data_IF_902998668471
#
_entry.id   IF_902998668471
#
_cell.length_a   1.000
_cell.length_b   1.000
_cell.length_c   1.000
_cell.angle_alpha   90.00
_cell.angle_beta   90.00
_cell.angle_gamma   90.00
#
_symmetry.space_group_name_H-M   'P 1'
#
loop_
_entity.id
_entity.type
_entity.pdbx_description
1 polymer ?
#
# COMPACT_ATOMS: atom_id res chain seq x y z
N UNK A 1 -9.40 -75.74 -79.86
CA UNK A 1 -10.02 -74.25 -79.68
C UNK A 1 -10.41 -74.29 -77.85
N UNK A 2 -11.48 -75.14 -77.55
CA UNK A 2 -11.71 -75.30 -76.28
C UNK A 2 -10.98 -75.36 -75.02
N UNK A 3 -9.63 -76.39 -74.99
CA UNK A 3 -9.07 -75.97 -74.04
C UNK A 3 -8.14 -75.10 -73.92
N UNK A 4 -7.72 -73.84 -74.80
CA UNK A 4 -7.11 -72.65 -74.44
C UNK A 4 -8.89 -71.72 -74.02
N UNK A 5 -10.20 -71.78 -74.22
CA UNK A 5 -11.06 -71.18 -73.57
C UNK A 5 -10.88 -71.96 -71.88
N UNK A 6 -10.78 -72.48 -71.69
CA UNK A 6 -10.71 -73.66 -70.24
C UNK A 6 -9.60 -72.65 -69.63
N UNK A 7 -8.55 -72.73 -70.17
CA UNK A 7 -7.38 -72.55 -69.43
C UNK A 7 -7.06 -70.72 -69.14
N UNK A 8 -7.66 -70.05 -70.20
CA UNK A 8 -8.28 -68.77 -69.71
C UNK A 8 -9.64 -68.43 -68.70
N UNK A 9 -10.21 -69.15 -68.32
CA UNK A 9 -11.41 -69.49 -67.34
C UNK A 9 -10.83 -69.49 -66.22
N UNK A 10 -9.89 -70.12 -65.92
CA UNK A 10 -9.26 -70.96 -65.02
C UNK A 10 -8.35 -69.85 -64.71
N UNK A 11 -7.52 -69.44 -65.35
CA UNK A 11 -7.04 -67.62 -65.31
C UNK A 11 -7.33 -66.87 -64.35
N UNK A 12 -8.87 -66.73 -65.00
CA UNK A 12 -9.37 -65.62 -64.82
C UNK A 12 -10.13 -65.93 -63.57
N UNK A 13 -10.71 -67.02 -63.04
CA UNK A 13 -10.88 -67.77 -61.64
C UNK A 13 -9.63 -67.06 -60.63
N UNK A 14 -8.57 -67.23 -61.34
CA UNK A 14 -7.29 -67.57 -59.90
C UNK A 14 -7.15 -66.06 -59.77
N UNK A 15 -6.94 -65.35 -60.66
CA UNK A 15 -6.88 -63.98 -60.82
C UNK A 15 -7.98 -62.78 -59.92
N UNK A 16 -9.15 -63.69 -59.78
CA UNK A 16 -10.70 -62.96 -59.24
C UNK A 16 -10.19 -63.32 -57.85
N UNK A 17 -9.81 -64.56 -57.50
CA UNK A 17 -9.83 -64.86 -56.05
C UNK A 17 -8.36 -63.68 -55.10
N UNK A 18 -7.24 -63.95 -56.05
CA UNK A 18 -6.19 -63.45 -55.75
C UNK A 18 -6.49 -61.94 -55.36
N UNK A 19 -6.82 -61.30 -56.61
CA UNK A 19 -7.42 -59.99 -56.59
C UNK A 19 -8.27 -59.55 -55.06
N UNK A 20 -9.61 -60.63 -55.09
CA UNK A 20 -10.23 -60.50 -53.73
C UNK A 20 -9.43 -60.57 -52.45
N UNK A 21 -8.69 -61.02 -52.42
CA UNK A 21 -8.09 -61.22 -51.01
C UNK A 21 -6.69 -59.97 -50.93
N UNK A 22 -6.37 -59.95 -51.96
CA UNK A 22 -5.32 -58.70 -51.98
C UNK A 22 -6.16 -57.51 -51.65
N UNK A 23 -7.12 -56.84 -52.44
CA UNK A 23 -7.98 -56.05 -51.67
C UNK A 23 -8.56 -56.07 -50.72
N UNK A 24 -9.18 -57.07 -50.17
CA UNK A 24 -9.71 -57.41 -48.88
C UNK A 24 -8.51 -56.88 -47.94
N UNK A 25 -7.22 -56.96 -48.22
CA UNK A 25 -6.17 -57.37 -47.45
C UNK A 25 -5.95 -55.41 -47.15
N UNK A 26 -5.51 -54.86 -48.72
CA UNK A 26 -5.34 -53.71 -48.60
C UNK A 26 -5.92 -52.47 -48.19
N UNK A 27 -7.35 -53.10 -47.98
CA UNK A 27 -8.57 -52.02 -47.25
C UNK A 27 -8.28 -52.22 -45.93
N UNK A 28 -7.90 -53.05 -45.31
CA UNK A 28 -7.71 -53.46 -43.82
C UNK A 28 -6.75 -52.54 -43.75
N UNK A 29 -5.74 -52.87 -44.01
CA UNK A 29 -4.00 -51.91 -44.29
C UNK A 29 -4.74 -50.13 -43.87
N UNK A 30 -5.33 -49.68 -45.27
CA UNK A 30 -5.71 -48.86 -45.53
C UNK A 30 -6.65 -48.09 -44.09
N UNK A 31 -7.71 -49.10 -44.23
CA UNK A 31 -8.32 -48.54 -42.80
C UNK A 31 -7.68 -47.98 -41.48
N UNK A 32 -6.69 -48.91 -41.12
CA UNK A 32 -5.81 -48.96 -40.05
C UNK A 32 -4.36 -47.72 -40.01
N UNK A 33 -4.31 -47.90 -41.40
CA UNK A 33 -3.49 -46.43 -41.36
C UNK A 33 -4.36 -45.14 -41.72
N UNK A 34 -5.59 -44.81 -42.14
CA UNK A 34 -6.55 -43.84 -42.20
C UNK A 34 -6.80 -43.28 -40.64
N UNK A 35 -6.87 -44.76 -39.56
CA UNK A 35 -7.73 -44.61 -38.26
C UNK A 35 -6.30 -43.61 -37.87
N UNK A 36 -4.63 -44.33 -37.84
CA UNK A 36 -4.04 -43.32 -37.22
C UNK A 36 -3.55 -42.15 -37.52
N UNK A 37 -3.93 -41.92 -38.98
CA UNK A 37 -3.72 -40.46 -39.51
C UNK A 37 -4.60 -39.65 -38.42
N UNK A 38 -5.91 -40.23 -38.66
CA UNK A 38 -6.78 -39.44 -37.91
C UNK A 38 -6.98 -39.03 -36.77
N UNK A 39 -6.07 -39.77 -36.00
CA UNK A 39 -5.85 -39.83 -34.40
C UNK A 39 -4.82 -38.76 -34.19
N UNK A 40 -3.56 -38.21 -34.83
CA UNK A 40 -2.83 -38.20 -35.46
C UNK A 40 -3.33 -36.42 -35.17
N UNK A 41 -3.91 -36.46 -36.20
CA UNK A 41 -4.68 -35.09 -36.48
C UNK A 41 -5.60 -34.56 -35.79
N UNK A 42 -6.37 -35.10 -34.88
CA UNK A 42 -7.07 -35.38 -33.68
C UNK A 42 -6.30 -34.19 -32.99
N UNK A 43 -5.13 -34.97 -32.46
CA UNK A 43 -3.96 -34.59 -31.37
C UNK A 43 -3.53 -33.52 -31.64
N UNK A 44 -2.74 -32.96 -32.81
CA UNK A 44 -2.08 -32.21 -33.60
C UNK A 44 -3.19 -30.46 -33.46
N UNK A 45 -4.93 -31.02 -33.82
CA UNK A 45 -5.45 -29.96 -33.65
C UNK A 45 -5.85 -29.69 -32.27
N UNK A 46 -5.64 -30.81 -30.85
CA UNK A 46 -5.55 -30.19 -29.33
C UNK A 46 -4.55 -29.53 -29.41
N UNK A 47 -3.66 -29.45 -29.97
CA UNK A 47 -1.96 -29.05 -29.25
C UNK A 47 -2.21 -27.46 -29.92
N UNK A 48 -2.82 -27.32 -31.02
CA UNK A 48 -3.14 -25.95 -31.93
C UNK A 48 -4.27 -25.41 -30.89
N UNK A 49 -4.84 -25.82 -30.47
CA UNK A 49 -5.85 -25.25 -29.50
C UNK A 49 -5.54 -24.54 -28.53
N UNK A 50 -4.90 -25.60 -28.05
CA UNK A 50 -4.08 -25.85 -26.47
C UNK A 50 -3.16 -24.18 -26.28
N UNK A 51 -2.23 -24.56 -27.71
CA UNK A 51 -1.42 -23.15 -27.90
C UNK A 51 -2.53 -21.67 -27.89
N UNK A 52 -2.89 -22.20 -28.85
CA UNK A 52 -4.32 -20.92 -29.48
C UNK A 52 -4.70 -19.95 -28.21
N UNK A 53 -5.32 -20.92 -27.27
CA UNK A 53 -5.72 -20.09 -26.07
C UNK A 53 -4.46 -19.93 -25.03
N UNK A 54 -3.60 -20.58 -25.25
CA UNK A 54 -2.29 -20.01 -23.88
C UNK A 54 -2.23 -18.40 -25.03
N UNK A 55 -1.42 -18.47 -25.93
CA UNK A 55 -1.81 -16.75 -26.56
C UNK A 55 -2.61 -15.95 -26.50
N UNK A 56 -3.99 -16.67 -26.16
CA UNK A 56 -5.03 -14.97 -26.30
C UNK A 56 -5.19 -14.90 -23.97
N UNK A 57 -4.48 -15.99 -23.28
CA UNK A 57 -4.01 -15.87 -21.99
C UNK A 57 -3.12 -15.09 -21.44
N UNK A 58 -2.26 -15.40 -22.22
CA UNK A 58 -0.88 -14.10 -22.60
C UNK A 58 -1.33 -12.95 -23.11
N UNK A 59 -1.94 -12.95 -24.34
CA UNK A 59 -2.39 -11.37 -24.75
C UNK A 59 -3.24 -10.54 -23.89
N UNK A 60 -3.81 -11.15 -22.69
CA UNK A 60 -4.40 -10.72 -21.94
C UNK A 60 -4.11 -9.90 -20.43
N UNK A 61 -3.43 -11.05 -20.34
CA UNK A 61 -2.05 -10.82 -19.32
C UNK A 61 -1.41 -9.72 -20.00
N UNK A 62 -0.71 -9.31 -20.63
CA UNK A 62 -0.25 -8.23 -21.56
C UNK A 62 -0.85 -7.30 -21.37
N UNK A 63 -2.08 -6.60 -21.87
CA UNK A 63 -3.01 -5.57 -22.04
C UNK A 63 -2.78 -5.38 -21.04
N UNK A 64 -3.72 -6.40 -19.53
CA UNK A 64 -3.84 -5.58 -18.17
C UNK A 64 -2.54 -5.35 -17.92
N UNK A 65 -1.01 -5.78 -17.60
CA UNK A 65 0.23 -5.62 -17.23
C UNK A 65 0.60 -4.04 -18.17
N UNK A 66 -0.04 -3.69 -19.72
CA UNK A 66 0.04 -2.17 -19.67
C UNK A 66 -0.64 -1.17 -19.27
N UNK A 67 -2.23 -1.56 -19.17
CA UNK A 67 -2.89 -0.91 -18.03
C UNK A 67 -2.10 -0.34 -17.11
N UNK A 68 -1.88 -1.53 -16.00
CA UNK A 68 -1.22 -1.18 -14.97
C UNK A 68 -0.40 -0.27 -14.68
N UNK A 69 0.67 -0.23 -15.86
CA UNK A 69 2.53 0.50 -16.04
C UNK A 69 1.67 1.84 -15.78
N UNK A 70 0.66 1.95 -17.06
CA UNK A 70 0.55 3.57 -17.53
C UNK A 70 -0.35 4.35 -16.36
N UNK A 71 -0.66 3.57 -15.47
CA UNK A 71 -1.75 3.95 -14.49
C UNK A 71 -0.69 4.28 -13.37
N UNK A 72 0.53 3.35 -13.37
CA UNK A 72 1.41 3.53 -12.32
C UNK A 72 2.49 4.97 -12.77
N UNK A 73 2.86 4.94 -14.40
CA UNK A 73 3.41 6.24 -14.68
C UNK A 73 2.11 8.09 -14.41
N UNK A 74 1.17 7.49 -13.87
CA UNK A 74 0.93 8.81 -14.58
C UNK A 74 0.66 9.11 -12.88
N UNK A 75 -0.03 8.05 -11.79
CA UNK A 75 0.69 8.47 -10.71
C UNK A 75 1.93 8.91 -10.02
N UNK A 76 2.77 8.72 -10.85
CA UNK A 76 4.57 8.84 -10.49
C UNK A 76 4.27 10.34 -11.11
N UNK A 77 4.30 10.62 -12.36
CA UNK A 77 4.23 12.64 -12.54
C UNK A 77 3.35 12.84 -11.56
N UNK A 78 1.85 12.43 -11.33
CA UNK A 78 1.42 12.95 -10.42
C UNK A 78 2.04 13.89 -9.39
N UNK A 79 2.96 12.64 -8.64
CA UNK A 79 3.61 12.56 -7.14
C UNK A 79 4.44 13.35 -7.32
N UNK A 80 5.58 13.30 -9.13
CA UNK A 80 6.98 14.15 -9.18
C UNK A 80 6.40 15.68 -9.16
N UNK A 81 4.91 16.40 -9.64
CA UNK A 81 4.30 17.65 -9.67
C UNK A 81 3.70 18.14 -8.16
N UNK A 82 3.37 17.40 -7.73
CA UNK A 82 3.26 17.90 -5.94
C UNK A 82 4.37 17.47 -5.17
N UNK A 83 5.75 17.13 -5.61
CA UNK A 83 6.61 17.32 -4.92
C UNK A 83 7.20 18.55 -5.71
N UNK A 84 7.19 18.80 -6.81
CA UNK A 84 7.91 20.28 -6.97
C UNK A 84 7.19 21.25 -6.48
N UNK A 85 5.69 20.97 -6.75
CA UNK A 85 4.60 22.08 -5.95
C UNK A 85 5.39 22.27 -4.50
N UNK A 86 5.52 21.08 -3.63
CA UNK A 86 6.06 21.23 -2.50
C UNK A 86 7.24 21.78 -2.25
N UNK A 87 8.13 21.60 -3.41
CA UNK A 87 9.47 22.78 -2.97
C UNK A 87 9.13 24.20 -3.52
N UNK A 88 8.67 24.15 -4.19
CA UNK A 88 8.47 25.88 -4.48
C UNK A 88 7.40 26.27 -3.50
N UNK A 89 6.60 25.82 -2.39
CA UNK A 89 6.13 26.56 -1.55
C UNK A 89 6.87 27.07 -0.60
N UNK A 90 6.42 28.17 0.17
CA UNK A 90 7.37 29.05 0.98
C UNK A 90 7.54 28.09 2.37
N UNK A 91 8.29 27.92 2.60
CA UNK A 91 9.00 27.08 3.40
C UNK A 91 8.27 27.72 4.77
N UNK A 92 7.08 27.01 5.80
CA UNK A 92 6.57 27.84 7.08
C UNK A 92 8.05 27.23 8.04
N UNK A 93 8.19 28.86 8.13
CA UNK A 93 9.20 28.51 9.72
C UNK A 93 8.21 28.53 10.56
N UNK A 94 8.72 27.48 11.97
CA UNK A 94 8.04 27.28 12.56
C UNK A 94 9.13 27.82 13.76
N UNK A 95 8.48 28.91 14.96
CA UNK A 95 9.42 29.08 15.95
C UNK A 95 9.16 28.04 17.79
N UNK A 96 10.38 28.29 18.07
CA UNK A 96 10.13 26.87 19.02
C UNK A 96 9.38 27.53 20.76
N UNK A 97 8.73 27.37 21.29
CA UNK A 97 8.06 28.59 22.10
C UNK A 97 8.65 27.86 23.56
N UNK A 98 8.70 26.30 23.95
CA UNK A 98 8.96 25.85 24.66
C UNK A 98 10.36 25.54 24.67
N UNK A 99 11.35 26.39 25.16
CA UNK A 99 13.27 25.34 24.77
C UNK A 99 13.33 24.93 25.59
N UNK A 100 12.84 25.26 26.96
CA UNK A 100 13.90 24.93 28.49
C UNK A 100 13.29 23.82 29.01
N UNK A 101 11.98 23.30 29.06
CA UNK A 101 11.16 22.43 30.27
C UNK A 101 9.81 21.65 28.91
N UNK A 102 10.27 19.96 28.82
CA UNK A 102 9.57 19.21 28.20
C UNK A 102 8.23 18.86 28.74
N UNK A 103 7.28 19.15 28.22
CA UNK A 103 5.60 19.28 28.79
C UNK A 103 5.19 18.03 28.19
N UNK A 104 4.59 17.24 29.14
CA UNK A 104 3.66 16.21 28.30
C UNK A 104 2.06 16.92 27.46
N UNK A 105 1.52 16.83 26.25
CA UNK A 105 0.41 17.04 25.72
C UNK A 105 0.75 17.28 24.54
N UNK A 106 -0.35 17.77 23.90
CA UNK A 106 -0.65 17.99 22.42
C UNK A 106 0.30 19.27 21.68
N UNK A 107 0.92 18.99 20.32
CA UNK A 107 1.54 20.31 20.19
C UNK A 107 0.27 21.30 19.48
N UNK A 108 0.36 22.68 19.21
CA UNK A 108 -0.72 23.77 19.46
C UNK A 108 0.64 24.75 18.32
N UNK A 109 0.24 24.85 17.36
CA UNK A 109 0.51 25.98 16.72
C UNK A 109 -0.04 27.59 16.77
N UNK A 110 0.57 28.75 17.31
CA UNK A 110 -0.17 29.93 17.71
C UNK A 110 0.62 31.00 16.63
N UNK A 111 0.10 31.72 15.59
CA UNK A 111 0.47 32.68 14.88
C UNK A 111 0.16 33.68 15.87
N UNK A 112 1.64 34.29 15.54
CA UNK A 112 1.70 35.73 16.56
C UNK A 112 2.38 37.02 15.69
N UNK A 113 1.24 37.91 16.03
CA UNK A 113 1.91 39.30 15.09
C UNK A 113 2.29 40.49 16.16
N UNK A 114 3.33 41.09 15.79
CA UNK A 114 3.70 42.22 16.01
C UNK A 114 3.04 43.88 15.57
N UNK A 115 2.26 44.26 16.34
CA UNK A 115 2.14 45.77 16.01
C UNK A 115 2.36 46.90 16.57
N UNK A 116 3.47 47.93 15.68
CA UNK A 116 4.17 48.90 16.42
C UNK A 116 2.97 49.51 17.33
N UNK A 117 2.05 49.68 16.55
CA UNK A 117 0.49 51.28 16.97
C UNK A 117 0.51 50.82 18.24
N UNK A 118 0.53 50.13 18.88
CA UNK A 118 0.53 49.68 20.35
C UNK A 118 1.46 49.56 21.70
N UNK A 119 2.76 49.14 21.04
CA UNK A 119 4.16 48.88 21.94
C UNK A 119 4.44 50.37 21.90
N UNK A 120 4.64 50.71 23.79
CA UNK A 120 5.42 51.68 24.58
C UNK A 120 6.97 51.83 23.87
N UNK A 121 7.67 52.67 23.73
CA UNK A 121 8.99 52.96 23.77
C UNK A 121 10.14 52.15 23.77
N UNK A 122 9.81 51.43 25.49
CA UNK A 122 10.52 50.89 26.56
C UNK A 122 10.69 49.65 25.99
N UNK A 123 9.61 48.98 25.49
CA UNK A 123 9.05 47.68 25.72
C UNK A 123 10.07 47.20 23.96
N UNK A 124 10.39 48.08 22.69
CA UNK A 124 10.96 47.95 21.86
C UNK A 124 12.14 47.49 21.59
N UNK A 125 13.04 47.36 22.71
CA UNK A 125 14.58 47.29 22.77
C UNK A 125 14.93 45.69 22.36
N UNK A 126 13.77 44.63 22.74
CA UNK A 126 14.11 43.74 22.54
C UNK A 126 13.61 42.79 21.15
N UNK A 127 12.55 43.61 20.83
CA UNK A 127 12.30 43.12 19.35
C UNK A 127 12.56 43.62 17.70
N UNK A 128 13.51 44.06 17.87
CA UNK A 128 13.98 44.98 16.36
C UNK A 128 14.36 43.69 15.62
N UNK A 129 13.31 43.91 14.40
CA UNK A 129 13.56 42.72 13.18
C UNK A 129 12.18 41.78 13.77
N UNK A 130 10.98 42.00 14.22
CA UNK A 130 10.11 41.06 14.26
C UNK A 130 9.34 41.76 12.72
N UNK A 131 8.95 40.78 11.68
CA UNK A 131 8.39 41.88 10.32
C UNK A 131 7.03 40.22 10.51
N UNK A 132 5.93 40.69 10.28
CA UNK A 132 4.82 39.84 9.52
C UNK A 132 4.47 39.27 10.90
N UNK A 133 3.79 37.58 10.55
CA UNK A 133 2.98 36.67 11.43
C UNK A 133 4.42 35.72 11.66
N UNK A 134 4.79 35.43 13.40
CA UNK A 134 5.37 34.05 13.10
C UNK A 134 4.50 32.99 14.05
N UNK A 135 4.59 31.43 13.42
CA UNK A 135 3.88 31.06 13.47
C UNK A 135 5.07 29.86 15.21
N UNK A 136 4.39 30.25 15.91
CA UNK A 136 4.96 29.11 16.85
C UNK A 136 4.41 27.88 17.50
N UNK A 137 5.62 27.23 17.77
CA UNK A 137 5.08 25.53 18.24
C UNK A 137 5.15 25.40 19.66
N UNK A 138 3.96 25.32 20.38
CA UNK A 138 4.10 24.91 22.02
C UNK A 138 3.30 23.68 22.60
N UNK A 139 3.23 22.92 23.49
CA UNK A 139 3.15 22.10 24.08
C UNK A 139 2.04 22.81 24.99
N UNK A 140 0.46 22.34 24.81
CA UNK A 140 -0.40 22.42 26.19
C UNK A 140 -1.73 21.29 25.99
N UNK A 141 -2.27 21.94 26.53
CA UNK A 141 -3.68 20.64 27.18
C UNK A 141 -5.05 20.87 26.41
N UNK A 142 -4.67 22.20 26.04
CA UNK A 142 -5.90 22.37 25.07
C UNK A 142 -5.65 24.31 24.61
N UNK A 143 -6.60 24.51 23.72
CA UNK A 143 -6.61 25.49 22.61
C UNK A 143 -6.28 27.15 23.78
N UNK A 144 -7.06 26.95 24.71
CA UNK A 144 -6.99 28.19 25.89
C UNK A 144 -6.00 28.10 26.88
N UNK A 145 -5.17 26.90 27.00
CA UNK A 145 -3.69 27.25 27.80
C UNK A 145 -2.81 27.56 26.36
N UNK A 146 -2.79 27.42 25.18
CA UNK A 146 -2.04 27.31 24.80
C UNK A 146 -2.13 29.11 24.12
N UNK A 147 -3.53 29.51 24.18
CA UNK A 147 -3.55 31.23 24.19
C UNK A 147 -2.63 31.72 25.06
N UNK A 148 -3.18 31.61 26.67
CA UNK A 148 -2.66 31.93 27.84
C UNK A 148 -1.13 32.54 27.70
N UNK A 149 -0.68 30.79 27.59
CA UNK A 149 1.11 31.02 27.41
C UNK A 149 1.69 31.98 26.84
N UNK A 150 1.16 31.93 25.08
CA UNK A 150 1.79 32.83 24.12
C UNK A 150 1.45 34.11 24.83
N UNK A 151 0.30 34.73 25.07
CA UNK A 151 -0.01 36.26 25.63
C UNK A 151 0.64 36.36 26.93
N UNK A 152 1.23 35.34 28.03
CA UNK A 152 2.09 35.43 28.95
C UNK A 152 3.42 35.74 28.72
N UNK A 153 4.39 35.49 27.61
CA UNK A 153 5.54 36.00 26.70
C UNK A 153 5.46 37.44 25.42
N UNK A 154 3.98 37.14 25.38
CA UNK A 154 3.61 38.57 24.15
C UNK A 154 2.78 39.00 24.53
N UNK A 155 2.56 39.72 25.30
CA UNK A 155 1.78 40.41 25.96
C UNK A 155 1.12 41.99 24.45
N UNK A 156 -0.39 41.79 24.53
CA UNK A 156 -0.74 42.69 23.80
C UNK A 156 -0.50 44.44 24.33
N UNK A 157 0.06 44.57 25.70
CA UNK A 157 0.33 45.70 26.05
C UNK A 157 1.70 45.94 25.16
N UNK A 158 2.61 44.91 24.97
CA UNK A 158 3.32 45.19 24.18
C UNK A 158 3.47 45.70 22.81
N UNK A 159 2.24 45.38 22.23
CA UNK A 159 1.95 45.57 20.66
C UNK A 159 1.84 44.11 20.26
N UNK A 160 2.21 43.14 20.87
CA UNK A 160 1.69 41.89 20.46
C UNK A 160 -0.05 41.53 20.34
N UNK A 161 -0.19 40.53 19.07
CA UNK A 161 -1.46 40.09 18.83
C UNK A 161 -1.20 38.42 18.84
N UNK A 162 -2.51 37.94 18.95
CA UNK A 162 -2.34 36.33 19.04
C UNK A 162 -3.05 36.12 17.56
N UNK A 163 -3.28 36.04 16.28
CA UNK A 163 -3.93 35.86 15.60
C UNK A 163 -4.61 34.84 15.22
N UNK A 164 -4.17 33.56 15.75
CA UNK A 164 -4.62 32.22 15.28
C UNK A 164 -4.31 31.54 16.41
N UNK A 165 -4.97 30.18 16.68
CA UNK A 165 -4.38 29.26 17.55
C UNK A 165 -5.10 27.78 16.86
N UNK A 166 -4.19 27.25 17.06
CA UNK A 166 -4.68 25.87 15.77
C UNK A 166 -4.10 24.96 16.04
N UNK A 167 -4.93 23.63 16.47
CA UNK A 167 -4.02 22.33 16.49
C UNK A 167 -3.21 21.98 15.24
N UNK A 168 -2.02 21.65 15.83
CA UNK A 168 -0.52 21.53 14.78
C UNK A 168 -1.06 20.81 13.64
N UNK A 169 -0.23 21.51 12.51
CA UNK A 169 -0.70 20.52 11.12
C UNK A 169 0.12 19.75 10.70
N UNK A 170 1.34 19.95 11.62
CA UNK A 170 2.58 18.38 11.17
C UNK A 170 2.10 17.32 11.76
N UNK A 171 1.23 16.26 10.67
CA UNK A 171 0.81 15.52 11.16
C UNK A 171 1.69 14.45 12.30
N UNK A 172 1.25 14.11 13.19
CA UNK A 172 1.83 12.72 14.14
C UNK A 172 2.78 13.06 15.15
N UNK A 173 2.91 14.37 15.19
CA UNK A 173 3.70 15.11 16.40
C UNK A 173 2.64 14.87 17.95
N UNK A 174 2.76 13.81 18.61
CA UNK A 174 2.83 14.02 20.17
C UNK A 174 4.02 13.91 21.39
N UNK A 175 3.87 14.13 22.12
CA UNK A 175 4.78 13.97 23.02
C UNK A 175 4.07 12.96 24.26
N UNK A 176 4.69 11.96 24.45
CA UNK A 176 3.88 11.21 25.38
C UNK A 176 4.15 11.68 26.58
N UNK A 177 3.96 11.41 27.28
CA UNK A 177 4.05 11.33 28.90
C UNK A 177 5.43 10.40 29.06
N UNK A 178 6.94 10.22 29.44
CA UNK A 178 8.26 10.16 29.24
C UNK A 178 8.38 8.68 30.34
N UNK A 179 7.02 8.41 30.92
CA UNK A 179 6.89 7.15 31.81
C UNK A 179 6.98 5.97 30.82
N UNK A 180 6.31 6.15 29.55
CA UNK A 180 5.81 5.00 28.45
C UNK A 180 6.82 4.78 27.27
N UNK A 181 7.64 5.75 27.47
CA UNK A 181 8.55 5.75 25.69
C UNK A 181 10.26 5.48 26.32
N UNK A 182 10.23 5.31 27.48
CA UNK A 182 11.89 4.53 27.72
C UNK A 182 12.42 3.41 27.27
N UNK A 183 13.26 4.04 25.94
CA UNK A 183 13.86 2.93 25.25
C UNK A 183 14.99 2.38 25.90
N UNK A 184 15.58 2.80 27.45
CA UNK A 184 16.42 2.29 28.08
C UNK A 184 15.10 1.18 28.54
N UNK A 185 15.65 0.05 27.81
CA UNK A 185 15.46 -1.25 28.37
C UNK A 185 16.28 -1.62 29.68
N UNK A 186 16.52 -1.72 30.55
CA UNK A 186 17.30 -2.04 31.91
C UNK A 186 16.82 -3.77 30.79
N UNK A 187 18.15 -4.34 31.05
CA UNK A 187 17.67 -5.90 30.43
C UNK A 187 17.39 -6.78 31.37
N UNK A 188 16.52 -7.56 31.17
CA UNK A 188 15.87 -8.47 32.26
C UNK A 188 16.57 -9.25 32.72
N UNK A 189 17.01 -9.45 34.20
CA UNK A 189 17.23 -10.57 34.88
C UNK A 189 15.95 -11.41 34.34
N UNK A 190 17.00 -12.96 33.80
CA UNK A 190 15.51 -13.95 34.17
C UNK A 190 16.03 -14.66 35.47
N UNK A 191 14.89 -15.47 36.14
CA UNK A 191 14.51 -16.35 37.15
C UNK A 191 14.51 -15.08 38.44
N UNK A 192 13.55 -15.69 39.28
CA UNK A 192 13.11 -16.51 39.66
C UNK A 192 11.55 -16.01 40.64
N UNK A 193 10.70 -16.83 40.80
CA UNK A 193 9.51 -17.32 41.79
C UNK A 193 8.28 -16.53 41.23
N UNK A 194 7.01 -16.95 40.86
CA UNK A 194 6.63 -17.63 42.12
C UNK A 194 5.12 -17.41 42.60
N UNK A 195 4.28 -17.44 41.36
CA UNK A 195 2.87 -17.34 41.93
C UNK A 195 1.79 -17.03 42.65
N UNK A 196 0.39 -16.70 42.78
CA UNK A 196 0.09 -16.58 41.86
C UNK A 196 -1.11 -15.00 42.32
N UNK A 197 -1.78 -14.69 41.65
CA UNK A 197 -3.66 -13.72 41.93
C UNK A 197 -3.79 -14.47 43.27
N UNK A 198 -4.08 -12.73 44.14
CA UNK A 198 -4.90 -13.12 45.69
C UNK A 198 -5.85 -12.42 45.36
N UNK A 199 -7.27 -13.08 45.67
CA UNK A 199 -8.57 -12.92 44.97
C UNK A 199 -9.02 -11.80 46.70
N UNK A 200 -9.82 -11.01 46.06
CA UNK A 200 -10.59 -10.22 46.78
C UNK A 200 -11.49 -10.19 47.38
N UNK A 201 -11.16 -10.11 49.03
CA UNK A 201 -12.17 -10.58 50.17
C UNK A 201 -13.01 -9.54 50.56
N UNK A 202 -14.33 -9.84 50.25
CA UNK A 202 -15.29 -9.42 51.03
C UNK A 202 -15.30 -9.65 51.97
N UNK A 203 -15.86 -8.15 52.84
CA UNK A 203 -15.75 -8.38 53.87
C UNK A 203 -17.54 -7.84 54.58
N UNK A 204 -17.79 -8.67 54.83
CA UNK A 204 -19.43 -8.23 55.16
C UNK A 204 -19.72 -8.50 56.59
N UNK A 205 -21.07 -8.21 57.07
CA UNK A 205 -21.14 -8.09 58.84
C UNK A 205 -20.14 -7.30 59.88
N UNK A 206 -20.60 -6.86 60.71
CA UNK A 206 -22.26 -6.60 61.05
C UNK A 206 -22.24 -5.33 62.57
N UNK A 207 -22.92 -4.16 62.62
CA UNK A 207 -24.06 -4.22 62.97
C UNK A 207 -24.07 -3.81 64.68
N UNK A 208 -25.01 -3.19 65.23
CA UNK A 208 -25.30 -2.72 66.56
C UNK A 208 -24.29 -1.49 67.46
N UNK A 209 -24.81 -0.50 68.05
CA UNK A 209 -26.11 -0.53 68.54
C UNK A 209 -26.80 1.16 68.93
#
# INVERSE_FOLDING_TARGET
>A
MTGMMLYFALGLMVLTVLSNRYWRRQLALTRIAMSKLKEKVDDVTKEVADVASDYAQLAHHHAETEKRVQKAEIELQAAILELDRKKASALDRYFIFDRNEPRPGRFWEVAVRFSPAGASFADQRGFRGWTGVRRYLLIADGDREARERVAARYPRRAGFEVVEVAGCRLNGLTVNRISELSTFRKPGKPEEDGAPARPQRRTTSTAQS
#
